data_IF_448123069259
#
_entry.id   IF_448123069259
#
_cell.length_a   1.000
_cell.length_b   1.000
_cell.length_c   1.000
_cell.angle_alpha   90.00
_cell.angle_beta   90.00
_cell.angle_gamma   90.00
#
_symmetry.space_group_name_H-M   'P 1'
#
loop_
_entity.id
_entity.type
_entity.pdbx_description
1 polymer ?
#
# COMPACT_ATOMS: atom_id res chain seq x y z
N UNK A 1 40.94 -48.47 -31.47
CA UNK A 1 40.15 -46.93 -30.87
C UNK A 1 41.05 -46.30 -29.95
N UNK A 2 41.62 -45.59 -30.08
CA UNK A 2 42.11 -44.36 -29.09
C UNK A 2 41.42 -43.86 -28.17
N UNK A 3 42.08 -43.70 -27.03
CA UNK A 3 41.34 -43.09 -26.13
C UNK A 3 40.78 -41.50 -26.12
N UNK A 4 41.62 -41.07 -27.27
CA UNK A 4 40.93 -40.14 -27.62
C UNK A 4 39.78 -39.52 -28.36
N UNK A 5 39.68 -41.05 -29.21
CA UNK A 5 37.88 -41.13 -29.68
C UNK A 5 36.65 -41.04 -29.16
N UNK A 6 37.17 -41.76 -27.70
CA UNK A 6 36.01 -41.96 -26.49
C UNK A 6 35.84 -40.17 -25.99
N UNK A 7 37.40 -39.84 -25.58
CA UNK A 7 37.70 -38.37 -24.76
C UNK A 7 36.57 -37.27 -25.69
N UNK A 8 36.50 -36.75 -27.04
CA UNK A 8 36.62 -35.77 -27.66
C UNK A 8 34.83 -35.77 -27.67
N UNK A 9 34.07 -36.89 -27.71
CA UNK A 9 32.71 -36.50 -27.64
C UNK A 9 32.37 -36.66 -25.98
N UNK A 10 32.92 -37.48 -25.07
CA UNK A 10 32.39 -37.23 -23.66
C UNK A 10 32.57 -35.41 -23.66
N UNK A 11 33.75 -35.28 -23.96
CA UNK A 11 34.08 -33.39 -23.65
C UNK A 11 32.91 -32.74 -24.01
N UNK A 12 32.55 -32.85 -25.36
CA UNK A 12 31.34 -31.85 -26.18
C UNK A 12 29.76 -32.03 -25.31
N UNK A 13 29.58 -33.41 -25.15
CA UNK A 13 28.70 -33.73 -24.33
C UNK A 13 28.15 -33.34 -23.04
N UNK A 14 29.47 -33.17 -22.32
CA UNK A 14 29.44 -32.83 -20.93
C UNK A 14 29.55 -30.49 -21.23
N UNK A 15 29.86 -30.27 -21.93
CA UNK A 15 30.35 -28.97 -22.71
C UNK A 15 28.87 -28.64 -22.98
N UNK A 16 27.88 -29.44 -23.68
CA UNK A 16 26.85 -29.22 -24.05
C UNK A 16 25.83 -29.03 -23.21
N UNK A 17 26.01 -30.05 -22.21
CA UNK A 17 25.04 -30.31 -20.94
C UNK A 17 25.62 -29.56 -19.80
N UNK A 18 26.53 -28.46 -19.29
CA UNK A 18 27.02 -27.76 -19.08
C UNK A 18 26.39 -26.28 -19.25
N UNK A 19 26.43 -26.16 -20.53
CA UNK A 19 25.53 -24.82 -21.61
C UNK A 19 24.69 -25.08 -21.08
N UNK A 20 23.26 -25.89 -21.65
CA UNK A 20 22.54 -26.12 -21.14
C UNK A 20 21.56 -25.48 -19.69
N UNK A 21 22.87 -26.46 -18.98
CA UNK A 21 22.14 -26.17 -17.53
C UNK A 21 22.81 -24.46 -16.92
N UNK A 22 23.13 -23.57 -17.53
CA UNK A 22 23.76 -22.38 -17.45
C UNK A 22 22.89 -21.79 -18.09
N UNK A 23 22.48 -22.09 -19.48
CA UNK A 23 21.32 -21.15 -19.68
C UNK A 23 19.66 -21.42 -19.09
N UNK A 24 19.52 -22.57 -18.86
CA UNK A 24 18.31 -22.87 -18.29
C UNK A 24 18.46 -21.90 -16.58
N UNK A 25 19.60 -22.28 -15.99
CA UNK A 25 19.21 -21.69 -14.55
C UNK A 25 19.15 -19.83 -14.91
N UNK A 26 20.07 -19.41 -15.86
CA UNK A 26 19.92 -17.83 -15.97
C UNK A 26 18.32 -17.72 -16.60
N UNK A 27 17.69 -18.27 -17.54
CA UNK A 27 16.28 -18.00 -17.78
C UNK A 27 15.52 -18.16 -16.77
N UNK A 28 15.66 -19.42 -15.94
CA UNK A 28 14.83 -19.62 -14.29
C UNK A 28 14.95 -17.88 -13.59
N UNK A 29 16.38 -17.30 -13.19
CA UNK A 29 16.56 -16.37 -11.95
C UNK A 29 15.99 -15.02 -13.19
N UNK A 30 16.05 -14.92 -14.37
CA UNK A 30 15.60 -13.83 -15.17
C UNK A 30 14.29 -13.97 -14.83
N UNK A 31 13.85 -15.12 -15.26
CA UNK A 31 12.12 -14.80 -15.27
C UNK A 31 11.65 -14.79 -13.75
N UNK A 32 12.22 -15.18 -12.54
CA UNK A 32 12.07 -14.92 -11.01
C UNK A 32 11.96 -13.24 -10.96
N UNK A 33 13.49 -12.70 -11.75
CA UNK A 33 13.49 -11.59 -11.35
C UNK A 33 12.23 -10.46 -11.94
N UNK A 34 11.64 -10.82 -13.08
CA UNK A 34 10.57 -10.31 -14.43
C UNK A 34 9.26 -10.30 -13.22
N UNK A 35 8.98 -11.52 -13.01
CA UNK A 35 8.11 -11.88 -11.67
C UNK A 35 7.91 -10.85 -10.77
N UNK A 36 9.13 -10.89 -10.06
CA UNK A 36 9.55 -9.78 -8.89
C UNK A 36 9.23 -8.13 -8.54
N UNK A 37 9.68 -8.20 -10.21
CA UNK A 37 9.77 -6.33 -10.25
C UNK A 37 8.16 -6.12 -10.99
N UNK A 38 8.05 -6.78 -11.70
CA UNK A 38 6.31 -6.80 -11.80
C UNK A 38 5.65 -6.10 -10.93
N UNK A 39 5.55 -7.38 -10.09
CA UNK A 39 4.85 -7.24 -8.50
C UNK A 39 4.88 -6.24 -7.94
N UNK A 40 6.87 -5.85 -7.67
CA UNK A 40 6.78 -4.86 -6.65
C UNK A 40 6.05 -3.50 -8.11
N UNK A 41 5.38 -3.51 -8.80
CA UNK A 41 5.20 -2.10 -9.79
C UNK A 41 3.95 -2.44 -9.59
N UNK A 42 2.77 -3.62 -9.85
CA UNK A 42 2.11 -4.02 -8.96
C UNK A 42 1.34 -3.10 -7.83
N UNK A 43 1.95 -2.96 -6.93
CA UNK A 43 1.48 -3.24 -5.43
C UNK A 43 1.76 -1.75 -5.36
N UNK A 44 3.06 -1.08 -6.03
CA UNK A 44 2.91 0.46 -6.09
C UNK A 44 2.10 0.90 -6.18
N UNK A 45 1.61 0.73 -7.57
CA UNK A 45 0.54 1.09 -8.35
C UNK A 45 -0.58 1.29 -7.54
N UNK A 46 -1.01 0.14 -7.57
CA UNK A 46 -2.76 -0.34 -6.91
C UNK A 46 -2.98 0.47 -5.58
N UNK A 47 -1.47 0.45 -4.38
CA UNK A 47 -1.71 1.00 -3.22
C UNK A 47 -1.63 2.17 -3.39
N UNK A 48 -0.76 3.02 -4.24
CA UNK A 48 -0.18 4.66 -4.26
C UNK A 48 -1.95 4.94 -4.88
N UNK A 49 -2.69 4.52 -6.22
CA UNK A 49 -4.29 4.50 -6.41
C UNK A 49 -4.71 4.89 -4.97
N UNK A 50 -4.90 3.24 -4.34
CA UNK A 50 -5.80 3.67 -3.51
C UNK A 50 -5.60 4.74 -2.19
N UNK A 51 -4.40 4.89 -2.19
CA UNK A 51 -4.32 6.01 -0.46
C UNK A 51 -4.27 7.69 -1.16
N UNK A 52 -4.38 7.77 -2.96
CA UNK A 52 -4.40 9.23 -3.24
C UNK A 52 -5.62 9.01 -3.62
N UNK A 53 -7.01 7.97 -3.63
CA UNK A 53 -8.11 7.71 -3.75
C UNK A 53 -8.82 8.07 -2.08
N UNK A 54 -8.36 7.41 -1.48
CA UNK A 54 -8.36 7.86 0.12
C UNK A 54 -8.27 9.39 0.49
N UNK A 55 -7.25 10.27 -0.02
CA UNK A 55 -7.10 11.15 0.40
C UNK A 55 -7.72 12.35 0.00
N UNK A 56 -8.04 12.25 -1.33
CA UNK A 56 -9.03 13.08 -2.17
C UNK A 56 -10.43 12.96 -1.39
N UNK A 57 -11.21 11.51 -1.27
CA UNK A 57 -12.41 11.41 -0.84
C UNK A 57 -12.69 11.79 0.13
N UNK A 58 -11.58 12.20 1.24
CA UNK A 58 -11.38 12.57 2.72
C UNK A 58 -11.91 13.78 2.69
N UNK A 59 -10.84 14.49 1.80
CA UNK A 59 -10.61 15.92 1.80
C UNK A 59 -11.51 16.42 1.48
N UNK A 60 -12.11 15.84 0.08
CA UNK A 60 -13.57 16.18 -0.42
C UNK A 60 -14.71 16.65 0.98
N UNK A 61 -15.41 15.24 1.60
CA UNK A 61 -15.83 15.15 2.78
C UNK A 61 -15.72 15.77 3.61
N UNK A 62 -14.73 16.37 4.26
CA UNK A 62 -14.29 17.31 5.49
C UNK A 62 -14.79 18.66 4.83
N UNK A 63 -14.83 18.92 3.40
CA UNK A 63 -14.40 20.13 2.67
C UNK A 63 -16.51 20.22 2.94
N UNK A 64 -16.97 19.45 2.28
CA UNK A 64 -18.76 19.12 2.28
C UNK A 64 -19.02 19.33 3.69
N UNK A 65 -18.29 18.90 4.61
CA UNK A 65 -18.82 19.19 6.17
C UNK A 65 -18.52 20.59 6.48
N UNK A 66 -17.40 21.21 6.32
CA UNK A 66 -16.99 22.92 6.73
C UNK A 66 -18.16 23.51 6.02
N UNK A 67 -18.39 22.99 4.92
CA UNK A 67 -19.59 24.09 4.15
C UNK A 67 -20.88 24.15 4.49
N UNK A 68 -21.21 22.64 5.07
CA UNK A 68 -22.38 22.71 5.63
C UNK A 68 -22.58 23.35 6.85
N UNK A 69 -21.74 23.25 7.76
CA UNK A 69 -21.66 24.02 9.03
C UNK A 69 -21.20 25.81 8.57
N UNK A 70 -21.04 25.82 7.69
CA UNK A 70 -20.45 27.75 7.23
C UNK A 70 -22.03 27.94 6.56
N UNK A 71 -22.64 27.36 6.09
CA UNK A 71 -23.81 27.87 5.50
C UNK A 71 -25.06 27.95 6.50
N UNK A 72 -25.07 26.58 7.61
CA UNK A 72 -25.68 26.96 8.71
C UNK A 72 -25.38 28.53 9.57
N UNK A 73 -24.17 28.41 9.60
CA UNK A 73 -23.74 30.01 10.28
C UNK A 73 -24.48 30.94 9.84
N UNK A 74 -24.60 31.37 8.80
CA UNK A 74 -24.77 32.35 7.43
C UNK A 74 -26.12 32.72 7.53
N UNK A 75 -27.15 31.60 7.63
CA UNK A 75 -28.77 31.50 7.64
C UNK A 75 -28.99 32.15 8.97
N UNK A 76 -28.55 31.46 10.20
CA UNK A 76 -28.71 31.99 11.55
C UNK A 76 -28.52 33.44 11.61
N UNK A 77 -27.50 34.02 11.05
CA UNK A 77 -27.01 35.18 11.03
C UNK A 77 -25.55 35.78 12.34
N UNK A 78 -25.38 36.90 11.87
CA UNK A 78 -24.35 37.25 12.52
C UNK A 78 -24.62 37.59 14.44
N UNK A 79 -23.79 36.54 14.54
CA UNK A 79 -24.14 37.03 16.31
C UNK A 79 -23.84 35.24 17.00
N UNK A 80 -23.88 34.02 16.08
CA UNK A 80 -24.45 32.60 16.62
C UNK A 80 -23.28 32.54 17.15
N UNK A 81 -23.17 31.67 18.33
CA UNK A 81 -21.73 31.64 18.95
C UNK A 81 -21.60 29.82 18.28
N UNK A 82 -20.27 29.37 18.17
CA UNK A 82 -19.43 27.73 17.57
C UNK A 82 -20.34 26.91 18.74
N UNK A 83 -20.74 27.33 19.68
CA UNK A 83 -21.73 26.12 20.62
C UNK A 83 -23.25 25.66 20.04
N UNK A 84 -23.79 26.79 19.58
CA UNK A 84 -25.05 27.18 18.99
C UNK A 84 -25.28 26.82 18.11
N UNK A 85 -24.22 26.21 16.78
CA UNK A 85 -24.68 26.04 15.70
C UNK A 85 -24.01 24.11 15.62
N UNK A 86 -25.64 23.51 15.26
CA UNK A 86 -25.82 22.29 15.46
C UNK A 86 -26.42 21.92 13.66
N UNK A 87 -25.70 20.83 13.72
CA UNK A 87 -26.29 19.49 12.42
C UNK A 87 -26.50 18.70 12.64
N UNK A 88 -27.46 17.97 12.54
CA UNK A 88 -27.66 16.67 12.45
C UNK A 88 -27.12 15.53 11.61
N UNK A 89 -26.55 14.31 12.51
CA UNK A 89 -25.80 13.53 11.78
C UNK A 89 -26.39 12.94 10.75
N UNK A 90 -27.75 12.42 10.41
CA UNK A 90 -28.33 12.46 8.89
C UNK A 90 -28.11 13.69 7.96
N UNK A 91 -28.23 14.81 8.26
CA UNK A 91 -28.07 15.89 7.41
C UNK A 91 -27.16 16.16 6.77
N UNK A 92 -25.85 15.88 7.83
CA UNK A 92 -24.38 15.33 7.39
C UNK A 92 -24.13 14.00 6.03
N UNK A 93 -24.62 13.24 6.86
CA UNK A 93 -24.33 11.60 6.17
C UNK A 93 -25.47 12.22 4.67
N UNK A 94 -26.10 12.61 4.58
CA UNK A 94 -27.03 13.06 3.33
C UNK A 94 -25.94 14.13 2.11
N UNK A 95 -25.10 15.33 2.68
CA UNK A 95 -24.41 15.82 1.95
C UNK A 95 -23.42 14.82 1.89
N UNK A 96 -22.72 14.05 2.42
CA UNK A 96 -21.55 13.43 1.96
C UNK A 96 -21.87 12.27 1.45
N UNK A 97 -22.76 11.70 1.04
CA UNK A 97 -23.97 10.48 -0.11
C UNK A 97 -23.71 11.07 -1.07
N UNK A 98 -23.52 12.64 -1.62
CA UNK A 98 -23.48 13.20 -2.76
C UNK A 98 -21.95 13.09 -3.60
N UNK A 99 -20.93 12.74 -2.14
CA UNK A 99 -19.74 12.05 -2.90
C UNK A 99 -19.83 10.97 -3.28
N UNK A 100 -20.68 9.97 -2.39
CA UNK A 100 -20.38 8.24 -3.00
C UNK A 100 -21.71 8.38 -3.88
N UNK A 101 -22.44 8.87 -4.66
CA UNK A 101 -23.05 9.14 -6.08
C UNK A 101 -22.09 9.61 -7.34
N UNK A 102 -20.68 10.16 -7.03
CA UNK A 102 -19.97 10.24 -7.84
C UNK A 102 -18.73 9.42 -8.08
N UNK A 103 -17.89 9.95 -9.48
CA UNK A 103 -16.52 9.22 -9.26
C UNK A 103 -15.45 9.50 -8.52
N UNK A 104 -15.71 9.96 -7.17
CA UNK A 104 -15.12 10.49 -6.24
C UNK A 104 -14.91 9.75 -5.25
N UNK A 105 -16.12 8.52 -5.35
CA UNK A 105 -16.52 7.49 -3.97
C UNK A 105 -15.14 7.01 -3.90
N UNK A 106 -15.57 6.62 -2.34
CA UNK A 106 -14.51 6.04 -1.72
C UNK A 106 -14.38 4.22 -2.43
N UNK A 107 -13.11 3.75 -2.95
CA UNK A 107 -13.37 2.56 -3.25
C UNK A 107 -12.41 1.61 -2.39
N UNK A 108 -13.75 1.32 -1.50
CA UNK A 108 -13.51 0.52 -0.24
C UNK A 108 -12.95 -1.14 -0.34
N UNK A 109 -12.94 -1.83 -1.97
CA UNK A 109 -12.44 -3.13 -2.59
C UNK A 109 -11.59 -2.83 -2.44
N UNK A 110 -10.79 -1.48 -3.08
CA UNK A 110 -8.95 -1.02 -3.30
C UNK A 110 -8.34 -1.42 -1.92
N UNK A 111 -9.10 -0.60 -1.04
CA UNK A 111 -8.28 -0.43 0.60
C UNK A 111 -8.49 -1.84 0.58
N UNK A 112 -9.39 -2.38 0.75
CA UNK A 112 -8.93 -3.65 1.62
C UNK A 112 -8.06 -4.83 0.91
N UNK A 113 -8.34 -4.48 -0.64
CA UNK A 113 -7.29 -5.04 -1.38
C UNK A 113 -5.56 -5.04 -1.03
N UNK A 114 -5.35 -3.34 -0.65
CA UNK A 114 -3.90 -2.98 -0.68
C UNK A 114 -3.84 -3.57 1.29
N UNK A 115 -4.36 -3.68 1.72
CA UNK A 115 -4.19 -3.92 3.12
C UNK A 115 -3.68 -5.42 2.92
N UNK A 116 -4.53 -6.34 2.59
CA UNK A 116 -3.90 -7.83 2.83
C UNK A 116 -2.76 -7.94 1.55
N UNK A 117 -2.98 -7.32 0.59
CA UNK A 117 -1.94 -7.72 -0.30
C UNK A 117 -0.33 -7.18 0.63
N UNK A 118 -0.57 -5.74 1.13
CA UNK A 118 0.52 -5.77 2.28
C UNK A 118 0.92 -6.59 3.14
N UNK A 119 -0.30 -6.89 4.01
CA UNK A 119 -0.27 -7.84 5.05
C UNK A 119 0.54 -9.19 4.70
N UNK A 120 0.12 -9.76 3.54
CA UNK A 120 0.83 -10.77 3.56
C UNK A 120 2.07 -10.97 2.60
N UNK A 121 2.16 -10.24 1.70
CA UNK A 121 3.59 -9.65 1.16
C UNK A 121 4.54 -8.63 1.88
N UNK A 122 4.23 -7.85 2.72
CA UNK A 122 5.40 -6.42 3.30
C UNK A 122 4.53 -6.02 4.71
N UNK A 123 5.01 -7.34 5.65
CA UNK A 123 4.11 -7.34 7.06
C UNK A 123 4.37 -6.18 7.53
N UNK A 124 5.81 -5.05 7.39
CA UNK A 124 5.82 -4.21 8.34
C UNK A 124 5.25 -2.69 7.60
N UNK A 125 4.88 -2.86 6.40
CA UNK A 125 3.99 -1.74 5.81
C UNK A 125 2.87 -2.11 6.01
N UNK A 126 2.17 -3.41 6.16
CA UNK A 126 1.13 -4.12 6.35
C UNK A 126 0.64 -3.08 8.07
N UNK A 127 1.59 -3.71 8.73
CA UNK A 127 0.89 -2.72 10.16
C UNK A 127 1.30 -1.17 9.89
N UNK A 128 2.22 -0.46 9.29
CA UNK A 128 1.96 0.64 9.08
C UNK A 128 0.89 1.68 8.69
N UNK A 129 0.54 0.32 7.34
CA UNK A 129 -0.98 0.63 6.81
C UNK A 129 -2.05 1.05 7.98
N UNK A 130 -2.40 -0.08 8.78
CA UNK A 130 -3.12 -0.76 10.03
C UNK A 130 -3.21 0.77 10.80
N UNK A 131 -1.84 1.05 11.39
CA UNK A 131 -1.50 2.09 11.96
C UNK A 131 -1.96 4.13 11.59
N UNK A 132 -2.31 3.72 10.20
CA UNK A 132 -2.39 5.12 9.25
C UNK A 132 -3.52 5.42 8.89
N UNK A 133 -3.70 4.40 8.06
CA UNK A 133 -5.14 4.44 7.10
C UNK A 133 -6.26 3.77 8.40
N UNK A 134 -6.86 3.25 9.01
CA UNK A 134 -7.16 2.72 9.76
C UNK A 134 -8.13 3.42 10.93
N UNK A 135 -7.39 4.65 11.22
CA UNK A 135 -7.73 5.06 12.34
C UNK A 135 -8.26 6.64 12.03
N UNK A 136 -8.03 7.23 10.22
CA UNK A 136 -8.41 7.88 9.64
C UNK A 136 -9.99 7.29 9.18
N UNK A 137 -9.92 6.30 9.00
CA UNK A 137 -11.41 5.77 8.51
C UNK A 137 -12.20 5.19 9.86
N UNK A 138 -12.08 5.34 10.79
CA UNK A 138 -12.48 5.11 12.23
C UNK A 138 -12.75 6.84 12.91
N UNK A 139 -12.37 7.62 12.27
CA UNK A 139 -12.62 8.68 12.85
C UNK A 139 -13.81 9.15 11.59
N UNK A 140 -13.89 8.80 10.39
CA UNK A 140 -14.76 9.59 9.36
C UNK A 140 -16.28 8.54 9.75
N UNK A 141 -16.34 7.41 10.14
CA UNK A 141 -16.97 6.53 10.27
C UNK A 141 -17.63 7.18 11.76
N UNK A 142 -16.59 7.32 12.92
CA UNK A 142 -17.62 7.53 14.17
C UNK A 142 -17.61 8.95 14.06
N UNK A 143 -17.06 9.82 13.21
CA UNK A 143 -18.24 11.14 12.89
C UNK A 143 -19.48 11.35 12.50
N UNK A 144 -19.63 10.46 11.35
CA UNK A 144 -21.09 9.94 10.52
C UNK A 144 -21.62 9.23 11.35
N UNK A 145 -21.52 8.27 12.34
CA UNK A 145 -22.03 7.35 13.28
C UNK A 145 -22.13 6.09 11.82
N UNK A 146 -21.00 5.94 11.13
CA UNK A 146 -21.47 4.97 9.94
C UNK A 146 -21.38 3.96 10.87
N UNK A 147 -22.01 3.05 10.69
CA UNK A 147 -22.01 1.27 11.11
C UNK A 147 -21.31 0.14 10.39
N UNK A 148 -20.15 0.25 10.73
CA UNK A 148 -19.34 -1.08 10.40
C UNK A 148 -20.22 -2.62 10.08
N UNK A 149 -19.97 -3.28 9.60
CA UNK A 149 -20.22 -4.75 9.61
C UNK A 149 -20.05 -5.62 11.19
N UNK A 150 -21.35 -5.82 11.36
CA UNK A 150 -20.73 -6.58 12.76
C UNK A 150 -20.64 -5.50 13.76
N UNK A 151 -20.72 -4.72 13.79
CA UNK A 151 -21.33 -3.58 15.15
C UNK A 151 -22.77 -3.37 15.09
N UNK A 152 -23.37 -3.28 16.44
CA UNK A 152 -24.86 -2.90 17.10
C UNK A 152 -24.92 -1.48 16.01
N UNK A 153 -26.22 -2.01 15.53
CA UNK A 153 -26.85 -0.89 14.49
C UNK A 153 -26.49 0.54 15.45
N UNK A 154 -25.99 1.58 15.10
CA UNK A 154 -25.67 3.20 15.61
C UNK A 154 -27.13 3.91 16.01
N UNK A 155 -28.01 4.32 16.44
CA UNK A 155 -28.80 5.29 16.56
C UNK A 155 -28.63 6.50 16.21
N UNK A 156 -28.57 6.78 14.49
CA UNK A 156 -28.87 8.81 14.49
C UNK A 156 -29.59 9.64 14.62
N UNK A 157 -31.08 8.66 15.39
CA UNK A 157 -32.28 9.83 14.99
C UNK A 157 -31.52 11.14 16.69
N UNK A 158 -31.68 12.71 15.88
CA UNK A 158 -31.40 13.17 16.89
C UNK A 158 -30.43 13.96 17.29
N UNK A 159 -29.06 12.43 17.03
CA UNK A 159 -27.87 12.91 17.26
C UNK A 159 -27.39 14.19 16.30
N UNK A 160 -26.95 15.11 17.25
CA UNK A 160 -26.30 16.34 16.52
C UNK A 160 -24.82 16.51 16.90
N UNK A 161 -24.03 16.89 15.71
CA UNK A 161 -22.72 17.57 15.93
C UNK A 161 -22.44 19.06 16.23
N UNK A 162 -21.92 19.55 16.99
CA UNK A 162 -21.67 21.27 17.36
C UNK A 162 -20.15 21.28 16.31
N UNK A 163 -20.38 22.75 15.81
CA UNK A 163 -19.13 23.11 15.41
C UNK A 163 -17.73 23.19 15.84
N UNK A 164 -17.96 23.32 17.02
CA UNK A 164 -16.53 22.86 18.28
C UNK A 164 -16.05 21.40 17.34
N UNK A 165 -17.41 20.46 17.59
CA UNK A 165 -16.71 19.09 17.53
C UNK A 165 -16.27 18.77 16.01
N UNK A 166 -16.96 19.33 15.01
CA UNK A 166 -16.80 19.29 13.40
C UNK A 166 -15.28 20.05 13.00
N UNK A 167 -14.76 20.86 13.88
CA UNK A 167 -13.30 21.53 13.80
C UNK A 167 -12.20 20.78 14.58
N UNK A 168 -12.84 20.32 15.62
CA UNK A 168 -11.86 19.17 16.34
C UNK A 168 -11.78 17.93 15.14
N UNK A 169 -12.93 17.40 14.78
CA UNK A 169 -12.80 16.44 13.93
C UNK A 169 -11.70 16.93 12.85
N UNK A 170 -11.60 18.07 11.94
CA UNK A 170 -11.11 17.98 10.50
C UNK A 170 -9.87 18.62 11.15
N UNK A 171 -9.27 18.95 12.52
CA UNK A 171 -8.37 18.83 12.73
C UNK A 171 -7.23 17.74 13.22
N UNK A 172 -8.42 16.68 13.43
CA UNK A 172 -7.49 15.36 13.80
C UNK A 172 -7.31 14.63 12.22
N UNK A 173 -8.77 14.83 11.17
CA UNK A 173 -8.65 14.09 10.48
C UNK A 173 -7.58 15.23 9.30
N UNK A 174 -6.72 16.14 9.23
CA UNK A 174 -5.90 16.82 8.21
C UNK A 174 -4.94 16.67 8.82
N UNK A 175 -4.39 16.32 10.12
CA UNK A 175 -3.13 15.53 10.61
C UNK A 175 -2.56 13.76 10.07
N UNK A 176 -4.33 13.24 10.27
CA UNK A 176 -3.90 11.63 9.51
C UNK A 176 -3.65 12.02 7.92
N UNK A 177 -4.68 12.96 7.13
CA UNK A 177 -4.14 13.12 5.88
C UNK A 177 -2.81 13.54 5.76
N UNK A 178 -2.13 13.90 6.83
CA UNK A 178 -0.75 14.09 6.48
C UNK A 178 0.08 13.10 6.77
N UNK A 179 -0.23 11.93 7.71
CA UNK A 179 0.45 10.86 7.76
C UNK A 179 0.27 9.63 6.61
N UNK A 180 -0.98 9.72 5.94
CA UNK A 180 -1.14 9.04 5.52
C UNK A 180 -0.39 9.46 3.85
N UNK A 181 -0.55 10.83 3.94
CA UNK A 181 0.69 11.26 2.64
C UNK A 181 2.53 10.66 2.75
N UNK A 182 2.64 11.21 3.99
CA UNK A 182 3.73 10.34 4.62
C UNK A 182 4.41 9.26 4.22
N UNK A 183 3.44 8.53 4.43
CA UNK A 183 2.89 6.72 4.19
C UNK A 183 3.39 6.74 3.00
N UNK A 184 2.41 6.93 2.59
CA UNK A 184 2.46 6.87 0.82
C UNK A 184 3.66 6.96 0.28
N UNK A 185 4.45 8.15 0.55
CA UNK A 185 6.21 8.47 -0.06
C UNK A 185 7.04 7.00 0.52
N UNK A 186 7.09 6.86 1.86
CA UNK A 186 7.57 6.14 2.73
C UNK A 186 7.88 4.70 1.70
N UNK A 187 6.62 3.72 2.10
CA UNK A 187 6.15 2.47 0.64
C UNK A 187 6.23 3.03 -0.64
N UNK A 188 6.28 3.99 -1.36
CA UNK A 188 7.35 4.07 -2.42
C UNK A 188 8.76 4.35 -2.70
N UNK A 189 9.22 5.00 -1.57
CA UNK A 189 10.54 4.79 -1.26
C UNK A 189 11.27 3.45 -0.86
N UNK A 190 10.62 2.62 -0.01
CA UNK A 190 10.66 0.81 -0.08
C UNK A 190 10.84 0.44 -1.41
N UNK A 191 9.87 0.17 -2.16
CA UNK A 191 9.61 -0.36 -2.94
C UNK A 191 10.56 -0.08 -4.50
N UNK A 192 10.55 0.64 -4.38
CA UNK A 192 11.77 1.54 -5.21
C UNK A 192 13.35 1.51 -5.09
N UNK A 193 13.56 1.33 -3.63
CA UNK A 193 15.01 1.01 -3.21
C UNK A 193 14.76 -0.70 -3.20
N UNK A 194 14.06 -1.42 -3.46
CA UNK A 194 13.91 -3.00 -3.71
C UNK A 194 14.03 -3.38 -5.00
N UNK A 195 13.21 -2.84 -5.42
CA UNK A 195 13.26 -2.72 -7.21
C UNK A 195 15.03 -2.76 -7.58
N UNK A 196 15.59 -1.48 -7.17
CA UNK A 196 17.03 -0.99 -7.75
C UNK A 196 17.69 -2.18 -6.63
N UNK A 197 17.33 -2.94 -6.03
CA UNK A 197 18.24 -3.62 -5.09
C UNK A 197 18.41 -5.16 -5.98
N UNK A 198 16.93 -5.30 -6.82
CA UNK A 198 16.79 -6.84 -7.43
C UNK A 198 17.35 -6.29 -8.67
N UNK A 199 17.19 -5.10 -9.29
CA UNK A 199 17.67 -5.02 -11.02
C UNK A 199 19.37 -4.56 -10.88
N UNK A 200 19.65 -4.36 -9.72
CA UNK A 200 21.77 -4.31 -9.77
C UNK A 200 22.48 -5.64 -10.22
N UNK A 201 23.09 -5.42 -11.16
CA UNK A 201 23.92 -6.85 -10.94
C UNK A 201 25.24 -6.91 -9.86
N UNK A 202 24.57 -8.51 -9.22
CA UNK A 202 25.62 -8.57 -8.32
C UNK A 202 27.05 -8.84 -8.47
N UNK A 203 27.81 -7.58 -7.89
CA UNK A 203 29.05 -7.85 -8.19
C UNK A 203 29.46 -9.29 -7.68
N UNK A 204 29.49 -10.60 -8.59
CA UNK A 204 30.17 -11.76 -8.39
C UNK A 204 31.83 -11.57 -8.54
N UNK A 205 31.88 -10.79 -7.67
CA UNK A 205 33.45 -10.48 -7.55
C UNK A 205 34.23 -11.67 -8.09
N UNK A 206 35.71 -12.12 -8.67
CA UNK A 206 35.93 -13.06 -9.48
C UNK A 206 36.73 -14.18 -8.46
N UNK A 207 37.24 -13.98 -6.95
CA UNK A 207 37.15 -14.23 -5.94
C UNK A 207 35.99 -15.12 -5.40
N UNK A 208 35.24 -14.23 -5.16
CA UNK A 208 33.75 -15.22 -4.68
C UNK A 208 33.69 -16.24 -5.84
N UNK A 209 33.56 -16.61 -6.88
CA UNK A 209 33.66 -17.39 -7.52
C UNK A 209 34.13 -18.61 -7.60
N UNK A 210 35.87 -17.94 -7.62
CA UNK A 210 36.93 -19.02 -7.13
C UNK A 210 36.88 -19.90 -5.72
N UNK A 211 36.10 -19.06 -5.01
CA UNK A 211 36.09 -19.38 -3.51
C UNK A 211 34.62 -20.85 -3.56
N UNK A 212 33.90 -20.60 -4.00
CA UNK A 212 32.94 -21.23 -4.28
C UNK A 212 33.05 -22.44 -5.60
N UNK A 213 34.07 -22.19 -6.57
CA UNK A 213 34.40 -23.40 -7.05
C UNK A 213 35.49 -24.50 -6.69
N UNK A 214 35.97 -23.97 -5.73
CA UNK A 214 37.09 -24.55 -4.56
C UNK A 214 36.21 -25.55 -3.97
N UNK A 215 35.37 -25.22 -3.04
CA UNK A 215 34.42 -25.62 -2.31
C UNK A 215 33.88 -26.67 -2.69
N UNK A 216 32.88 -27.15 -4.32
CA UNK A 216 32.76 -28.43 -4.96
C UNK A 216 33.76 -28.89 -5.23
N UNK A 217 35.18 -28.85 -5.60
CA UNK A 217 36.08 -29.55 -5.94
C UNK A 217 37.12 -30.30 -4.62
N UNK A 218 37.19 -29.52 -4.02
CA UNK A 218 37.58 -30.58 -2.61
C UNK A 218 36.73 -31.14 -1.23
N UNK A 219 35.91 -31.94 -1.25
CA UNK A 219 34.88 -32.31 -0.60
C UNK A 219 35.76 -32.86 0.72
N UNK A 220 35.41 -32.59 1.80
CA UNK A 220 36.39 -32.81 2.93
C UNK A 220 36.50 -34.12 3.08
N UNK A 221 37.93 -34.41 2.29
CA UNK A 221 38.73 -36.12 2.68
C UNK A 221 40.08 -35.54 2.96
N UNK A 222 40.48 -34.69 3.04
CA UNK A 222 41.88 -34.21 3.39
C UNK A 222 41.43 -32.67 4.70
N UNK A 223 41.17 -33.22 5.78
CA UNK A 223 41.51 -32.51 6.78
C UNK A 223 42.27 -33.82 8.00
#
# INVERSE_FOLDING_TARGET
>A
MEFKDVLTPLVTLAGVWLAARFTLRNEVQKKALEIRTARLESIAADCSDALTGLRNYAGSAMHIIEMAFRMKGEQIGPGTTLAELRISVEELGNHVSVTEGSNRALDTAKIRHCRHLLAFHRPTEGTRWDETVSPLLDTFNDFLMITMPGEPVRDMKNVMRSAEYELAFRQTLYEQLLEVKQFQKELTASLSEEFISLTQPVPVSAAERLRRWRQYLLPDRFR
#
